data_IF_489398180888
#
_entry.id   IF_489398180888
#
_cell.length_a   1.000
_cell.length_b   1.000
_cell.length_c   1.000
_cell.angle_alpha   90.00
_cell.angle_beta   90.00
_cell.angle_gamma   90.00
#
_symmetry.space_group_name_H-M   'P 1'
#
loop_
_entity.id
_entity.type
_entity.pdbx_description
1 polymer ?
#
# COMPACT_ATOMS: atom_id res chain seq x y z
N UNK A 1 13.50 -4.07 16.55
CA UNK A 1 14.19 -5.18 17.25
C UNK A 1 15.48 -5.87 17.52
N UNK A 2 16.33 -5.61 18.41
CA UNK A 2 17.74 -6.57 18.31
C UNK A 2 18.53 -7.63 18.48
N UNK A 3 19.10 -8.33 18.08
CA UNK A 3 19.20 -9.71 18.04
C UNK A 3 21.00 -9.75 17.60
N UNK A 4 21.55 -11.35 18.33
CA UNK A 4 22.97 -11.74 17.43
C UNK A 4 22.68 -12.79 17.13
N UNK A 5 23.73 -12.99 16.10
CA UNK A 5 23.91 -13.84 15.47
C UNK A 5 25.68 -14.36 14.70
N UNK A 6 25.86 -15.31 14.92
CA UNK A 6 27.48 -15.51 14.10
C UNK A 6 28.27 -14.11 14.96
N UNK A 7 28.15 -13.93 16.22
CA UNK A 7 28.67 -13.02 16.81
C UNK A 7 28.85 -12.07 16.53
N UNK A 8 27.51 -11.17 15.51
CA UNK A 8 27.59 -9.79 15.09
C UNK A 8 26.07 -9.65 15.95
N UNK A 9 25.70 -8.14 15.59
CA UNK A 9 24.56 -7.96 16.59
C UNK A 9 23.39 -7.22 15.48
N UNK A 10 22.77 -7.91 15.18
CA UNK A 10 21.59 -7.56 13.73
C UNK A 10 20.42 -6.56 14.34
N UNK A 11 20.07 -6.00 13.54
CA UNK A 11 18.56 -5.25 13.80
C UNK A 11 17.63 -5.87 12.50
N UNK A 12 16.50 -5.88 13.36
CA UNK A 12 15.15 -5.99 12.45
C UNK A 12 13.99 -5.12 12.98
N UNK A 13 13.33 -4.52 11.75
CA UNK A 13 12.38 -3.39 11.91
C UNK A 13 11.33 -4.33 13.28
N UNK A 14 10.77 -3.55 14.22
CA UNK A 14 9.82 -4.41 14.92
C UNK A 14 8.56 -3.43 14.75
N UNK A 15 8.29 -2.33 14.22
CA UNK A 15 7.09 -1.62 13.68
C UNK A 15 7.36 -1.00 12.27
N UNK A 16 6.07 -0.75 11.76
CA UNK A 16 6.16 0.05 10.42
C UNK A 16 6.74 1.37 9.62
N UNK A 17 6.97 2.23 11.45
CA UNK A 17 7.23 3.26 11.76
C UNK A 17 9.07 3.00 11.65
N UNK A 18 9.82 1.96 11.80
CA UNK A 18 11.18 1.72 11.29
C UNK A 18 11.60 1.17 9.86
N UNK A 19 10.29 1.20 9.11
CA UNK A 19 10.68 1.03 7.86
C UNK A 19 10.22 2.16 6.66
N UNK A 20 11.32 2.51 6.12
CA UNK A 20 11.01 3.70 4.91
C UNK A 20 10.10 2.91 3.78
N UNK A 21 9.74 4.26 3.23
CA UNK A 21 8.77 3.58 1.82
C UNK A 21 9.96 3.22 0.78
N UNK A 22 10.90 3.97 0.76
CA UNK A 22 11.87 3.47 0.16
C UNK A 22 12.34 1.75 -0.15
N UNK A 23 12.88 1.52 1.45
CA UNK A 23 13.12 0.34 2.05
C UNK A 23 12.19 -0.70 1.51
N UNK A 24 10.65 -0.34 1.18
CA UNK A 24 9.31 -1.17 1.03
C UNK A 24 9.62 -1.13 -0.86
N UNK A 25 9.89 -0.20 -1.18
CA UNK A 25 9.77 -0.08 -2.75
C UNK A 25 11.30 -0.87 -3.29
N UNK A 26 12.48 -0.55 -2.29
CA UNK A 26 13.85 -1.30 -2.70
C UNK A 26 13.65 -3.14 -2.63
N UNK A 27 12.46 -3.28 -1.94
CA UNK A 27 12.27 -4.71 -1.24
C UNK A 27 11.43 -5.63 -2.77
N UNK A 28 10.28 -4.58 -2.99
CA UNK A 28 9.38 -5.02 -3.73
C UNK A 28 10.15 -5.05 -5.41
N UNK A 29 10.65 -4.04 -5.67
CA UNK A 29 11.97 -4.44 -7.32
C UNK A 29 12.43 -5.58 -7.10
N UNK A 30 13.30 -6.06 -6.00
CA UNK A 30 14.16 -7.04 -5.93
C UNK A 30 13.42 -8.16 -5.75
N UNK A 31 12.15 -8.44 -4.94
CA UNK A 31 11.99 -9.79 -5.00
C UNK A 31 10.31 -9.89 -5.26
N UNK A 32 9.52 -8.63 -5.26
CA UNK A 32 8.44 -8.62 -5.86
C UNK A 32 7.98 -9.64 -6.57
N UNK A 33 8.36 -9.00 -8.24
CA UNK A 33 7.70 -9.40 -9.05
C UNK A 33 7.88 -11.18 -9.23
N UNK A 34 8.95 -11.71 -8.80
CA UNK A 34 9.10 -12.73 -8.30
C UNK A 34 8.45 -13.59 -7.67
N UNK A 35 8.49 -13.12 -6.41
CA UNK A 35 6.50 -13.54 -5.72
C UNK A 35 5.63 -12.92 -6.36
N UNK A 36 5.27 -12.80 -6.53
CA UNK A 36 3.85 -12.14 -7.15
C UNK A 36 3.63 -13.67 -8.58
N UNK A 37 4.59 -13.48 -9.41
CA UNK A 37 4.56 -15.10 -10.35
C UNK A 37 4.70 -16.13 -9.66
N UNK A 38 5.41 -16.43 -8.98
CA UNK A 38 4.84 -17.67 -7.58
C UNK A 38 3.20 -18.06 -6.92
N UNK A 39 3.20 -16.69 -6.66
CA UNK A 39 1.82 -16.71 -6.36
C UNK A 39 0.50 -16.64 -7.93
N UNK A 40 0.92 -15.94 -8.48
CA UNK A 40 0.13 -16.00 -9.41
C UNK A 40 -0.14 -17.81 -10.27
N UNK A 41 1.07 -18.53 -10.29
CA UNK A 41 1.09 -20.15 -10.69
C UNK A 41 0.48 -20.91 -9.95
N UNK A 42 0.25 -20.44 -8.25
CA UNK A 42 0.14 -21.51 -7.30
C UNK A 42 -1.78 -21.15 -7.27
N UNK A 43 -2.33 -19.55 -7.72
CA UNK A 43 -3.65 -19.44 -7.77
C UNK A 43 -4.31 -19.72 -8.39
N UNK A 44 -3.68 -19.46 -9.78
CA UNK A 44 -4.41 -19.31 -11.07
C UNK A 44 -4.71 -18.13 -11.67
N UNK A 45 -4.07 -17.24 -12.29
CA UNK A 45 -4.43 -15.74 -13.12
C UNK A 45 -6.16 -15.75 -13.47
N UNK A 46 -6.65 -16.47 -13.56
CA UNK A 46 -7.95 -16.42 -13.61
C UNK A 46 -8.78 -16.04 -12.52
N UNK A 47 -8.36 -16.61 -11.32
CA UNK A 47 -8.77 -16.75 -9.87
C UNK A 47 -8.71 -15.05 -9.42
N UNK A 48 -7.58 -14.26 -9.58
CA UNK A 48 -7.15 -13.07 -8.98
C UNK A 48 -7.85 -11.83 -10.22
N UNK A 49 -8.04 -12.28 -10.97
CA UNK A 49 -9.27 -11.32 -12.22
C UNK A 49 -10.54 -11.80 -11.29
N UNK A 50 -11.55 -12.41 -10.78
CA UNK A 50 -12.55 -12.50 -10.01
C UNK A 50 -12.19 -11.63 -8.53
N UNK A 51 -11.32 -12.03 -7.71
CA UNK A 51 -11.49 -11.00 -7.04
C UNK A 51 -11.30 -9.15 -6.94
N UNK A 52 -10.64 -9.26 -8.75
CA UNK A 52 -10.23 -7.82 -8.54
C UNK A 52 -11.67 -7.45 -8.88
N UNK A 53 -12.43 -7.94 -9.83
CA UNK A 53 -13.85 -7.56 -9.85
C UNK A 53 -14.97 -7.48 -8.90
N UNK A 54 -15.09 -8.26 -7.63
CA UNK A 54 -16.09 -7.99 -6.66
C UNK A 54 -15.68 -6.73 -5.97
N UNK A 55 -15.10 -5.57 -6.30
CA UNK A 55 -15.30 -4.35 -5.59
C UNK A 55 -16.16 -3.61 -6.80
N UNK A 56 -16.80 -4.14 -7.33
CA UNK A 56 -17.42 -3.28 -8.52
C UNK A 56 -18.94 -3.34 -8.17
N UNK A 57 -19.17 -4.87 -8.01
CA UNK A 57 -20.71 -5.37 -7.77
C UNK A 57 -21.17 -6.19 -6.48
N UNK A 58 -21.99 -5.06 -6.12
CA UNK A 58 -22.64 -5.84 -4.53
C UNK A 58 -23.86 -6.18 -5.17
N UNK A 59 -23.27 -7.81 -5.69
CA UNK A 59 -24.76 -8.90 -5.68
C UNK A 59 -23.94 -9.48 -5.14
N UNK A 60 -25.34 -9.77 -3.67
CA UNK A 60 -25.16 -11.13 -2.80
C UNK A 60 -25.08 -12.27 -3.19
N UNK A 61 -24.44 -12.81 -3.90
CA UNK A 61 -24.71 -13.80 -4.84
C UNK A 61 -23.06 -14.70 -4.65
N UNK A 62 -23.14 -15.77 -4.13
CA UNK A 62 -22.07 -16.91 -3.83
C UNK A 62 -20.84 -16.29 -3.20
N UNK A 63 -20.77 -16.35 -1.63
CA UNK A 63 -19.52 -16.79 -1.05
C UNK A 63 -19.51 -18.28 -1.11
N UNK A 64 -18.02 -18.64 -2.60
CA UNK A 64 -18.21 -19.95 -2.46
C UNK A 64 -17.07 -19.57 -2.28
N UNK A 65 -16.31 -19.97 -0.92
CA UNK A 65 -15.05 -19.87 -0.23
C UNK A 65 -14.01 -20.68 -1.42
N UNK A 66 -13.23 -19.72 -2.32
CA UNK A 66 -12.14 -20.82 -3.13
C UNK A 66 -11.41 -21.84 -2.10
N UNK A 67 -12.09 -22.77 -2.09
CA UNK A 67 -11.31 -24.17 -1.53
C UNK A 67 -10.28 -24.32 -2.20
N UNK A 68 -9.15 -24.22 -1.47
CA UNK A 68 -7.65 -24.05 -2.18
C UNK A 68 -7.94 -25.96 -1.90
N UNK A 69 -7.15 -26.33 -3.48
CA UNK A 69 -6.63 -27.45 -3.13
C UNK A 69 -5.32 -27.92 -1.82
N UNK A 70 -5.26 -29.25 -1.35
CA UNK A 70 -4.61 -29.30 -0.29
C UNK A 70 -2.71 -29.07 -0.61
N UNK A 71 -2.60 -29.27 -2.29
CA UNK A 71 -1.60 -29.19 -3.11
C UNK A 71 -0.89 -27.64 -3.06
N UNK A 72 -2.16 -26.97 -2.81
CA UNK A 72 -2.37 -25.22 -3.57
C UNK A 72 -1.87 -24.65 -1.96
N UNK A 73 -2.58 -24.96 -1.01
CA UNK A 73 -2.10 -24.85 0.71
C UNK A 73 -0.65 -25.07 1.11
N UNK A 74 0.10 -26.32 0.53
CA UNK A 74 1.19 -26.29 0.74
C UNK A 74 2.25 -25.62 0.00
N UNK A 75 1.73 -25.54 -1.08
CA UNK A 75 2.41 -24.38 -2.56
C UNK A 75 2.29 -22.76 -1.98
N UNK A 76 1.34 -22.13 -1.21
CA UNK A 76 1.36 -21.20 -0.09
C UNK A 76 1.83 -20.96 0.85
N UNK A 77 1.99 -21.92 1.52
CA UNK A 77 2.89 -22.07 3.12
C UNK A 77 4.33 -22.14 2.67
N UNK A 78 4.65 -23.03 1.29
CA UNK A 78 6.33 -22.31 1.05
C UNK A 78 6.43 -21.10 0.51
N UNK A 79 5.80 -20.35 -0.01
CA UNK A 79 5.30 -18.71 -0.40
C UNK A 79 5.21 -18.12 0.42
N UNK A 80 5.13 -18.47 2.08
CA UNK A 80 4.98 -17.50 3.19
C UNK A 80 6.58 -18.00 3.70
N UNK A 81 6.68 -18.58 3.81
CA UNK A 81 8.07 -19.51 4.18
C UNK A 81 9.19 -18.27 3.33
N UNK A 82 8.91 -18.50 1.75
CA UNK A 82 10.17 -17.61 1.01
C UNK A 82 10.08 -16.33 1.39
N UNK A 83 8.64 -15.35 1.35
CA UNK A 83 8.43 -14.25 2.00
C UNK A 83 9.21 -13.90 3.14
N UNK A 84 8.94 -14.55 3.80
CA UNK A 84 9.16 -14.89 5.37
C UNK A 84 10.75 -14.25 5.47
N UNK A 85 11.48 -15.35 5.00
CA UNK A 85 12.87 -15.54 4.39
C UNK A 85 13.86 -14.37 3.89
N UNK A 86 12.88 -13.61 2.66
CA UNK A 86 13.33 -12.09 1.49
C UNK A 86 13.38 -11.19 2.82
N UNK A 87 12.12 -11.21 3.89
CA UNK A 87 12.68 -9.76 4.53
C UNK A 87 13.15 -10.03 5.57
N UNK A 88 13.53 -11.11 6.20
CA UNK A 88 14.50 -11.04 7.25
C UNK A 88 16.14 -10.96 6.83
N UNK A 89 16.02 -11.48 5.59
CA UNK A 89 17.04 -11.03 4.73
C UNK A 89 17.25 -9.97 4.16
N UNK A 90 16.31 -9.35 3.32
CA UNK A 90 16.56 -7.93 3.17
C UNK A 90 16.54 -6.82 4.28
N UNK A 91 16.12 -6.87 5.10
CA UNK A 91 15.88 -6.07 6.74
C UNK A 91 17.37 -6.05 7.59
N UNK A 92 17.84 -7.22 7.67
CA UNK A 92 18.72 -7.82 8.06
C UNK A 92 20.17 -7.63 7.61
N UNK A 93 20.25 -7.94 6.08
CA UNK A 93 21.27 -8.08 5.95
C UNK A 93 22.35 -9.15 5.42
N UNK A 94 21.61 -10.11 6.36
CA UNK A 94 21.91 -11.42 6.31
C UNK A 94 21.82 -12.48 4.85
N UNK A 95 22.83 -12.72 4.36
CA UNK A 95 22.38 -13.37 3.09
C UNK A 95 21.32 -14.57 3.46
N UNK A 96 21.31 -14.59 1.96
CA UNK A 96 19.15 -15.76 2.47
C UNK A 96 19.86 -17.25 2.50
N UNK A 97 21.13 -17.21 1.83
CA UNK A 97 21.67 -18.97 2.46
C UNK A 97 22.07 -19.17 3.69
N UNK A 98 22.17 -17.91 4.49
CA UNK A 98 22.56 -18.09 6.28
C UNK A 98 21.02 -18.16 6.95
N UNK A 99 19.90 -17.37 6.04
CA UNK A 99 18.58 -17.31 6.66
C UNK A 99 18.09 -18.48 6.48
N UNK A 100 18.42 -19.86 5.26
CA UNK A 100 17.42 -20.56 5.21
C UNK A 100 18.01 -21.52 6.44
N UNK A 101 19.49 -21.29 7.09
CA UNK A 101 19.96 -22.48 7.80
C UNK A 101 19.16 -21.82 9.33
N UNK A 102 18.64 -20.67 9.31
CA UNK A 102 18.08 -20.08 11.01
C UNK A 102 16.96 -21.26 10.83
N UNK A 103 16.87 -21.38 12.06
CA UNK A 103 15.04 -21.96 12.70
C UNK A 103 14.01 -21.45 12.12
N UNK A 104 13.15 -22.20 10.65
CA UNK A 104 12.02 -21.53 10.30
C UNK A 104 10.93 -20.63 11.33
N UNK A 105 10.94 -21.77 12.50
CA UNK A 105 9.75 -20.87 13.43
C UNK A 105 10.24 -19.14 13.89
N UNK A 106 11.55 -19.28 14.13
CA UNK A 106 11.58 -17.89 14.62
C UNK A 106 12.40 -16.54 13.35
N UNK A 107 12.26 -17.13 12.14
CA UNK A 107 11.95 -16.52 11.35
C UNK A 107 10.31 -15.97 11.34
N UNK A 108 9.53 -17.36 11.06
CA UNK A 108 8.31 -16.91 10.94
C UNK A 108 7.72 -15.88 11.69
N UNK A 109 8.04 -16.06 13.18
CA UNK A 109 7.73 -15.40 14.32
C UNK A 109 7.95 -13.88 14.08
N UNK A 110 9.57 -13.24 13.63
CA UNK A 110 9.83 -12.27 13.71
C UNK A 110 9.05 -11.06 12.61
N UNK A 111 8.66 -12.31 11.30
CA UNK A 111 8.08 -12.07 10.29
C UNK A 111 7.08 -11.58 10.51
N UNK A 112 5.97 -12.33 11.44
CA UNK A 112 4.56 -12.14 11.32
C UNK A 112 4.54 -11.12 12.89
N UNK A 113 5.47 -10.85 13.92
CA UNK A 113 5.22 -9.67 14.64
C UNK A 113 5.67 -8.39 14.16
N UNK A 114 5.98 -8.08 12.63
CA UNK A 114 6.09 -6.98 12.34
C UNK A 114 5.47 -6.71 11.33
N UNK A 115 5.21 -7.87 10.26
CA UNK A 115 4.58 -7.61 9.23
C UNK A 115 2.94 -8.36 8.88
N UNK A 116 2.56 -8.92 9.99
CA UNK A 116 1.10 -9.08 10.03
C UNK A 116 -0.06 -7.85 10.12
N UNK A 117 1.03 -6.88 10.24
CA UNK A 117 0.64 -5.64 10.37
C UNK A 117 0.15 -5.14 9.17
N UNK A 118 0.81 -5.21 7.97
CA UNK A 118 0.89 -5.11 7.13
C UNK A 118 -0.55 -5.52 6.09
N UNK A 119 -0.62 -6.40 6.46
CA UNK A 119 -1.54 -7.71 6.05
C UNK A 119 -2.97 -7.28 6.67
N UNK A 120 -3.34 -6.68 7.72
CA UNK A 120 -4.26 -6.19 8.39
C UNK A 120 -4.80 -4.85 8.51
N UNK A 121 -5.60 -4.61 7.26
CA UNK A 121 -5.92 -3.46 6.63
C UNK A 121 -6.66 -3.01 7.91
N UNK A 122 -7.53 -3.52 9.07
CA UNK A 122 -8.38 -3.12 9.82
C UNK A 122 -8.53 -2.38 11.08
N UNK A 123 -6.78 -2.71 11.26
CA UNK A 123 -6.48 -1.63 13.01
C UNK A 123 -5.80 -0.22 12.14
N UNK A 124 -5.45 -0.01 10.72
CA UNK A 124 -5.19 1.36 10.46
C UNK A 124 -6.61 2.67 11.40
N UNK A 125 -5.85 3.32 11.94
CA UNK A 125 -6.67 4.57 12.58
C UNK A 125 -5.90 6.02 11.81
N UNK A 126 -6.89 6.07 10.97
CA UNK A 126 -6.75 7.48 10.03
C UNK A 126 -6.44 8.50 11.42
N UNK A 127 -5.14 9.16 11.15
CA UNK A 127 -4.40 10.56 12.44
C UNK A 127 -4.82 11.61 10.74
N UNK A 128 -5.35 12.80 11.61
CA UNK A 128 -5.38 13.96 10.13
C UNK A 128 -3.89 14.41 10.69
N UNK A 129 -3.00 14.11 11.43
CA UNK A 129 -2.22 15.06 11.94
C UNK A 129 -0.77 13.79 12.21
N UNK A 130 0.28 13.83 11.47
CA UNK A 130 1.20 13.11 11.81
C UNK A 130 2.83 14.20 12.03
N UNK A 131 3.32 13.75 12.96
CA UNK A 131 4.75 14.56 13.41
C UNK A 131 5.77 13.60 12.68
N UNK A 132 6.45 14.01 11.98
CA UNK A 132 7.46 13.16 10.68
C UNK A 132 8.91 14.89 10.94
N UNK A 133 9.76 14.24 10.84
CA UNK A 133 11.54 15.27 10.79
C UNK A 133 10.93 16.48 11.86
N UNK A 134 10.30 16.22 13.18
CA UNK A 134 10.40 17.35 13.96
C UNK A 134 9.19 18.71 13.88
N UNK A 135 8.40 17.98 12.23
CA UNK A 135 7.50 18.70 11.53
C UNK A 135 6.38 18.36 11.85
N UNK A 136 5.15 19.10 11.87
CA UNK A 136 3.85 18.40 11.54
C UNK A 136 3.31 18.35 9.88
N UNK A 137 2.36 17.30 9.85
CA UNK A 137 2.53 17.03 8.75
C UNK A 137 0.87 16.34 8.32
N UNK A 138 0.00 16.87 7.58
CA UNK A 138 -1.77 17.03 7.51
C UNK A 138 -1.99 16.20 6.26
N UNK A 139 -2.83 15.25 6.53
CA UNK A 139 -3.42 14.69 5.03
C UNK A 139 -4.82 15.88 5.03
N UNK A 140 -4.09 16.49 3.66
CA UNK A 140 -5.35 17.61 3.15
C UNK A 140 -6.08 16.62 2.09
N UNK A 141 -7.48 16.95 2.28
CA UNK A 141 -8.72 16.36 1.61
C UNK A 141 -8.61 17.57 0.49
N UNK A 142 -8.86 17.21 -0.95
CA UNK A 142 -9.70 17.31 -2.16
C UNK A 142 -10.17 18.68 -1.87
N UNK A 143 -10.48 20.04 -1.79
CA UNK A 143 -11.46 20.81 -1.54
C UNK A 143 -11.88 21.46 -2.60
N UNK A 144 -12.46 20.52 -3.59
CA UNK A 144 -13.18 21.44 -4.73
C UNK A 144 -14.35 22.29 -3.80
N UNK A 145 -13.95 23.42 -4.15
CA UNK A 145 -15.45 24.57 -3.67
C UNK A 145 -15.90 24.90 -5.47
N UNK A 146 -16.86 25.34 -4.95
CA UNK A 146 -18.04 25.77 -6.15
C UNK A 146 -17.53 27.27 -7.05
N UNK A 147 -16.34 27.81 -6.01
CA UNK A 147 -15.54 28.92 -6.61
C UNK A 147 -14.18 28.52 -7.27
N UNK A 148 -13.71 27.27 -6.71
CA UNK A 148 -12.35 27.23 -7.73
C UNK A 148 -12.84 26.66 -9.09
N UNK A 149 -12.48 27.68 -9.69
CA UNK A 149 -12.37 27.13 -11.16
C UNK A 149 -11.19 26.47 -11.22
N UNK A 150 -11.79 24.76 -11.63
CA UNK A 150 -10.71 23.99 -11.43
C UNK A 150 -9.82 24.30 -13.09
N UNK A 151 -8.33 24.94 -12.29
CA UNK A 151 -7.48 24.68 -12.93
C UNK A 151 -6.98 23.89 -14.12
N UNK A 152 -6.62 23.73 -15.22
CA UNK A 152 -6.17 22.47 -15.97
C UNK A 152 -5.11 21.74 -15.41
N UNK A 153 -4.22 22.58 -14.17
CA UNK A 153 -2.96 22.11 -13.45
C UNK A 153 -4.14 20.48 -12.32
N UNK A 154 -5.07 21.29 -11.73
CA UNK A 154 -5.61 20.37 -11.14
C UNK A 154 -6.24 19.35 -11.82
N UNK A 155 -6.91 19.62 -12.99
CA UNK A 155 -7.40 18.54 -13.77
C UNK A 155 -6.30 17.06 -14.64
N UNK A 156 -5.44 17.72 -14.51
CA UNK A 156 -3.82 16.89 -14.60
C UNK A 156 -3.24 16.04 -13.63
N UNK A 157 -3.74 16.71 -13.02
CA UNK A 157 -3.07 16.07 -11.48
C UNK A 157 -4.36 15.35 -10.97
N UNK A 158 -5.63 15.62 -10.99
CA UNK A 158 -6.53 14.74 -10.95
C UNK A 158 -6.36 13.03 -11.74
N UNK A 159 -6.09 13.59 -12.75
CA UNK A 159 -5.76 12.65 -13.73
C UNK A 159 -4.49 11.63 -13.01
N UNK A 160 -3.35 12.02 -13.20
CA UNK A 160 -2.36 11.36 -12.07
C UNK A 160 -2.45 10.96 -10.92
N UNK A 161 -3.38 11.52 -9.97
CA UNK A 161 -3.74 11.15 -9.07
C UNK A 161 -4.56 9.52 -9.34
N UNK A 162 -5.23 9.33 -10.02
CA UNK A 162 -5.86 8.23 -10.38
C UNK A 162 -5.05 6.67 -11.05
N UNK A 163 -3.90 7.96 -11.79
CA UNK A 163 -3.21 6.74 -12.86
C UNK A 163 -2.40 6.54 -11.50
N UNK A 164 -1.46 6.92 -10.78
CA UNK A 164 -0.88 6.75 -9.42
C UNK A 164 -1.72 5.43 -8.36
N UNK A 165 -2.91 5.84 -8.52
CA UNK A 165 -3.83 4.79 -7.14
C UNK A 165 -4.04 3.86 -7.75
N UNK A 166 -4.49 3.57 -9.39
CA UNK A 166 -4.62 2.16 -10.46
C UNK A 166 -3.03 1.55 -9.89
N UNK A 167 -2.28 2.14 -10.45
CA UNK A 167 -0.56 1.88 -10.45
C UNK A 167 -0.50 0.96 -9.01
N UNK A 168 -0.59 1.60 -8.04
CA UNK A 168 -0.55 1.30 -6.57
C UNK A 168 -1.48 -0.18 -6.13
N UNK A 169 -2.78 0.28 -7.09
CA UNK A 169 -3.59 -1.30 -7.15
C UNK A 169 -2.77 -2.40 -7.61
N UNK A 170 -2.57 -2.09 -8.81
CA UNK A 170 -1.12 -3.26 -9.47
C UNK A 170 -0.09 -3.89 -8.85
N UNK A 171 0.23 -3.30 -7.61
CA UNK A 171 1.59 -3.22 -7.01
C UNK A 171 2.41 -2.54 -7.50
N UNK A 172 2.43 -1.43 -7.82
CA UNK A 172 3.60 -0.56 -7.98
C UNK A 172 3.91 0.28 -7.36
N UNK A 173 4.44 0.10 -5.96
CA UNK A 173 4.71 0.78 -4.80
C UNK A 173 5.82 2.23 -5.06
N UNK A 174 5.93 2.24 -6.85
CA UNK A 174 6.66 3.71 -6.79
C UNK A 174 5.62 4.76 -7.05
N UNK A 175 4.30 4.69 -7.05
CA UNK A 175 3.25 5.50 -7.35
C UNK A 175 3.15 6.07 -5.95
N UNK A 176 3.15 5.47 -4.75
CA UNK A 176 3.12 5.72 -3.14
C UNK A 176 3.86 7.57 -3.04
N UNK A 177 5.23 7.40 -3.43
CA UNK A 177 5.63 8.94 -2.94
C UNK A 177 5.01 9.59 -3.66
N UNK A 178 4.52 9.92 -4.98
CA UNK A 178 3.85 10.96 -5.77
C UNK A 178 2.33 11.41 -4.82
N UNK A 179 1.62 10.05 -4.60
CA UNK A 179 0.54 10.36 -3.59
C UNK A 179 0.42 10.92 -1.88
N UNK A 180 1.68 10.50 -1.51
CA UNK A 180 2.61 11.16 -0.25
C UNK A 180 2.61 12.68 -0.32
N UNK A 181 3.27 12.72 -1.96
CA UNK A 181 3.64 14.63 -1.81
C UNK A 181 2.53 14.89 -1.62
N UNK A 182 1.04 14.56 -2.62
CA UNK A 182 0.33 15.50 -2.95
C UNK A 182 -0.63 15.63 -1.95
N UNK A 183 -0.44 14.63 -0.99
CA UNK A 183 -1.90 14.60 0.17
C UNK A 183 -1.31 14.77 1.58
N UNK A 184 -0.23 14.39 1.86
CA UNK A 184 0.49 14.52 2.93
C UNK A 184 1.48 16.03 2.96
N UNK A 185 0.66 17.01 3.39
CA UNK A 185 1.53 18.39 3.49
C UNK A 185 1.67 18.79 4.76
N UNK A 186 2.57 19.96 5.19
CA UNK A 186 2.37 20.68 5.93
C UNK A 186 1.73 21.67 6.48
N UNK A 187 1.49 22.44 6.96
CA UNK A 187 0.53 23.47 7.71
C UNK A 187 0.72 24.75 6.83
N UNK A 188 -0.36 25.26 6.20
CA UNK A 188 -0.74 26.31 5.57
C UNK A 188 0.21 26.19 3.93
N UNK A 189 0.82 24.61 3.79
CA UNK A 189 1.52 24.46 2.03
C UNK A 189 0.39 24.55 1.16
N UNK A 190 0.30 24.84 0.24
CA UNK A 190 -0.84 24.95 -0.73
C UNK A 190 -0.25 24.05 -2.07
N UNK A 191 -1.05 23.35 -2.24
CA UNK A 191 -0.40 22.62 -3.26
C UNK A 191 0.43 23.07 -4.87
N UNK A 192 1.32 22.48 -5.17
CA UNK A 192 1.90 23.22 -5.76
C UNK A 192 2.46 21.79 -7.21
N UNK A 193 2.48 21.83 -8.47
CA UNK A 193 3.20 21.01 -9.57
C UNK A 193 4.48 20.90 -8.81
N UNK A 194 5.50 21.81 -8.77
CA UNK A 194 6.84 21.36 -8.87
C UNK A 194 7.08 20.03 -7.32
N UNK A 195 5.92 20.25 -6.63
CA UNK A 195 5.43 18.91 -5.33
C UNK A 195 5.88 17.41 -5.95
N UNK A 196 5.41 17.86 -7.39
CA UNK A 196 5.40 16.33 -8.19
C UNK A 196 6.35 16.00 -9.25
N UNK A 197 7.09 17.19 -9.65
CA UNK A 197 8.38 16.76 -10.15
C UNK A 197 9.30 15.78 -10.39
N UNK A 198 9.47 14.76 -10.90
CA UNK A 198 10.43 13.50 -10.97
C UNK A 198 11.70 14.18 -10.43
N UNK A 199 12.51 13.49 -9.47
CA UNK A 199 13.79 13.59 -8.66
C UNK A 199 13.45 15.00 -8.54
N UNK A 200 12.51 15.55 -7.95
CA UNK A 200 12.13 17.04 -6.62
C UNK A 200 12.92 16.00 -5.60
N UNK A 201 13.44 17.04 -4.69
CA UNK A 201 13.44 17.20 -3.17
C UNK A 201 12.26 16.79 -2.36
N UNK A 202 10.93 17.15 -3.10
CA UNK A 202 9.83 16.59 -2.35
C UNK A 202 10.06 14.93 -2.49
N UNK A 203 10.24 14.60 -3.42
CA UNK A 203 9.91 13.19 -3.83
C UNK A 203 10.36 12.56 -2.83
N UNK A 204 11.96 13.00 -3.28
CA UNK A 204 12.86 11.88 -2.32
C UNK A 204 12.68 11.97 -0.63
N UNK A 205 12.12 12.92 -0.41
CA UNK A 205 11.78 13.27 1.19
C UNK A 205 10.48 12.52 1.35
N UNK A 206 9.33 12.01 0.53
CA UNK A 206 8.60 10.84 0.55
C UNK A 206 9.08 9.56 0.50
N UNK A 207 10.67 8.72 -0.10
CA UNK A 207 11.07 8.05 0.11
C UNK A 207 11.61 7.50 1.17
N UNK A 208 12.01 8.82 2.38
CA UNK A 208 12.12 8.63 3.49
C UNK A 208 11.42 8.27 4.52
N UNK A 209 9.59 8.68 4.18
CA UNK A 209 8.59 8.52 5.17
C UNK A 209 8.17 7.13 5.69
N UNK A 210 8.40 6.88 7.02
CA UNK A 210 7.77 5.83 7.61
C UNK A 210 6.67 5.14 6.92
N UNK A 211 6.83 3.63 6.68
CA UNK A 211 5.94 3.36 6.40
C UNK A 211 4.32 3.13 6.41
N UNK A 212 4.86 3.29 7.86
CA UNK A 212 2.99 3.30 8.97
C UNK A 212 2.15 4.60 7.96
N UNK A 213 3.23 5.74 7.79
CA UNK A 213 2.46 6.96 7.37
C UNK A 213 2.32 7.08 6.05
N UNK A 214 2.70 6.13 4.95
CA UNK A 214 2.74 5.85 3.45
C UNK A 214 1.54 5.19 3.71
N UNK A 215 1.35 4.18 4.47
CA UNK A 215 0.18 3.45 4.23
C UNK A 215 -1.44 4.09 5.17
N UNK A 216 -0.84 5.35 5.96
CA UNK A 216 -2.50 5.89 5.80
C UNK A 216 -3.20 6.86 5.07
N UNK A 217 -1.82 7.17 4.11
CA UNK A 217 -2.20 7.92 2.83
C UNK A 217 -2.74 6.98 2.30
N UNK A 218 -2.62 5.83 1.61
CA UNK A 218 -3.16 5.13 0.70
C UNK A 218 -4.43 4.52 1.18
N UNK A 219 -4.61 4.50 2.62
CA UNK A 219 -5.63 4.07 3.50
C UNK A 219 -6.99 5.44 2.96
N UNK A 220 -6.33 6.48 3.29
CA UNK A 220 -6.81 7.64 3.16
C UNK A 220 -7.48 7.93 1.81
N UNK A 221 -6.97 7.97 0.94
CA UNK A 221 -7.46 7.40 -0.69
C UNK A 221 -7.85 6.23 -0.98
N UNK A 222 -8.04 5.12 -0.60
CA UNK A 222 -9.02 3.85 -0.67
C UNK A 222 -10.65 4.04 0.03
N UNK A 223 -10.75 4.91 0.93
CA UNK A 223 -11.83 5.30 1.78
C UNK A 223 -12.22 6.70 1.31
N UNK A 224 -11.80 7.76 0.79
CA UNK A 224 -11.92 8.67 0.24
C UNK A 224 -12.36 8.20 -0.92
N UNK A 225 -12.08 7.27 -2.08
CA UNK A 225 -12.72 6.73 -3.01
C UNK A 225 -14.09 6.20 -3.05
N UNK A 226 -13.89 5.37 -2.24
CA UNK A 226 -15.12 4.17 -1.65
C UNK A 226 -16.11 5.28 -1.50
N UNK A 227 -16.29 6.71 -1.44
CA UNK A 227 -17.38 7.39 -0.52
C UNK A 227 -17.13 8.30 -1.81
N UNK A 228 -16.44 8.55 -2.65
CA UNK A 228 -16.54 8.86 -4.10
C UNK A 228 -17.55 7.71 -4.57
N UNK A 229 -17.47 6.95 -5.07
CA UNK A 229 -17.91 6.02 -5.88
C UNK A 229 -19.22 5.77 -5.49
N UNK A 230 -19.24 5.69 -4.18
CA UNK A 230 -20.84 5.47 -3.78
C UNK A 230 -21.73 6.54 -3.80
N UNK A 231 -21.42 7.73 -3.53
CA UNK A 231 -21.98 8.95 -3.38
C UNK A 231 -22.52 9.01 -4.99
N UNK A 232 -21.80 8.85 -6.33
CA UNK A 232 -21.51 8.95 -7.66
C UNK A 232 -23.20 8.00 -8.22
N UNK A 233 -23.10 6.59 -7.41
CA UNK A 233 -23.90 5.62 -7.72
C UNK A 233 -25.31 6.39 -6.76
N UNK A 234 -25.76 6.90 -6.22
CA UNK A 234 -27.06 7.63 -5.93
C UNK A 234 -26.88 9.08 -6.25
N UNK A 235 -26.31 9.69 -7.58
CA UNK A 235 -26.72 10.44 -8.57
C UNK A 235 -27.55 10.43 -9.30
N UNK A 236 -27.59 9.12 -9.67
CA UNK A 236 -27.89 8.28 -10.70
C UNK A 236 -28.95 8.25 -10.72
N UNK A 237 -29.55 7.81 -9.43
CA UNK A 237 -30.95 6.86 -9.22
C UNK A 237 -32.07 7.90 -9.17
N UNK A 238 -31.48 9.23 -8.91
CA UNK A 238 -31.89 10.69 -8.46
C UNK A 238 -32.39 11.36 -9.80
N UNK A 239 -32.04 11.00 -11.71
CA UNK A 239 -32.17 11.37 -12.18
C UNK A 239 -33.83 10.35 -13.05
N UNK A 240 -33.42 9.32 -13.06
CA UNK A 240 -34.73 8.23 -13.30
C UNK A 240 -36.04 8.62 -12.71
N UNK A 241 -36.32 8.85 -11.34
CA UNK A 241 -37.38 9.14 -10.78
C UNK A 241 -38.18 10.73 -11.00
N UNK A 242 -37.16 11.56 -11.66
CA UNK A 242 -37.91 12.96 -12.05
C UNK A 242 -37.96 13.46 -13.41
N UNK A 243 -37.49 12.53 -14.53
CA UNK A 243 -37.78 11.72 -15.77
C UNK A 243 -39.16 11.11 -16.12
N UNK A 244 -39.87 10.49 -15.20
CA UNK A 244 -41.15 9.62 -15.17
C UNK A 244 -42.52 10.71 -14.06
N UNK A 245 -42.28 11.99 -13.79
CA UNK A 245 -43.49 12.81 -13.01
C UNK A 245 -43.82 13.74 -14.49
#
# INVERSE_FOLDING_TARGET
MKFRFKDKTFSFPSTLSEITLGQKIEYENKYGKELDNKYKKIIGEEALNKSSKKNIDNDASLEKEKVLTPIQELELTELQIDIACKNFSFFTGIPLEDVKNINIDQVLNVYYSCFEQLNKEEDMKLEDKYLWNNEYWYLNDYKTNHTSDTTFNEFITAKQIVKNFYDLGEGKWDSLPYLCAIFLRKEGESFDEKLIVENSERIKLMYGLPLNIALSVAFFLSVSMIIYMNRLVYSMQQQEVRDQT
#
